data_IF_820030163176
#
_entry.id   IF_820030163176
#
_cell.length_a   1.000
_cell.length_b   1.000
_cell.length_c   1.000
_cell.angle_alpha   90.00
_cell.angle_beta   90.00
_cell.angle_gamma   90.00
#
_symmetry.space_group_name_H-M   'P 1'
#
loop_
_entity.id
_entity.type
_entity.pdbx_description
1 polymer ?
#
# COMPACT_ATOMS: atom_id res chain seq x y z
N UNK A 1 18.45 -14.01 -9.46
CA UNK A 1 17.77 -12.59 -9.60
C UNK A 1 18.96 -11.69 -9.87
N UNK A 2 18.61 -10.88 -11.10
CA UNK A 2 19.57 -9.96 -11.30
C UNK A 2 19.77 -8.53 -10.22
N UNK A 3 20.07 -8.00 -9.66
CA UNK A 3 19.86 -6.62 -9.02
C UNK A 3 19.88 -5.60 -9.65
N UNK A 4 18.51 -4.20 -9.81
CA UNK A 4 18.07 -3.79 -10.56
C UNK A 4 17.03 -4.23 -11.61
N UNK A 5 16.61 -5.65 -11.10
CA UNK A 5 15.56 -5.77 -12.34
C UNK A 5 14.28 -5.36 -11.89
N UNK A 6 13.62 -4.61 -12.35
CA UNK A 6 12.27 -3.76 -11.99
C UNK A 6 11.38 -4.74 -12.12
N UNK A 7 11.53 -5.97 -13.05
CA UNK A 7 10.31 -7.26 -13.14
C UNK A 7 10.38 -7.99 -12.14
N UNK A 8 11.45 -8.36 -11.05
CA UNK A 8 11.91 -8.97 -10.23
C UNK A 8 10.55 -9.18 -9.27
N UNK A 9 10.27 -9.77 -7.73
CA UNK A 9 9.57 -9.44 -6.73
C UNK A 9 10.17 -8.62 -6.09
N UNK A 10 9.17 -7.97 -5.70
CA UNK A 10 9.35 -6.54 -4.72
C UNK A 10 10.00 -7.12 -3.48
N UNK A 11 11.24 -6.77 -3.32
CA UNK A 11 12.29 -8.09 -2.37
C UNK A 11 13.62 -6.71 -2.32
N UNK A 12 14.43 -6.88 -1.51
CA UNK A 12 15.89 -6.16 -1.29
C UNK A 12 16.51 -6.39 -2.09
N UNK A 13 16.48 -7.11 -2.95
CA UNK A 13 17.63 -8.36 -3.69
C UNK A 13 17.16 -7.48 -5.19
N UNK A 14 16.21 -7.41 -5.48
CA UNK A 14 15.63 -6.66 -6.82
C UNK A 14 15.99 -5.15 -6.42
N UNK A 15 16.97 -4.37 -5.27
CA UNK A 15 17.27 -3.22 -5.51
C UNK A 15 18.75 -3.13 -6.56
N UNK A 16 18.78 -1.64 -7.27
CA UNK A 16 19.83 -1.71 -7.62
C UNK A 16 20.91 -1.96 -6.61
N UNK A 17 22.48 -2.21 -6.94
CA UNK A 17 23.40 -2.38 -5.90
C UNK A 17 24.03 -0.98 -5.51
N UNK A 18 24.00 -1.00 -4.31
CA UNK A 18 24.69 0.23 -3.71
C UNK A 18 26.18 0.99 -4.73
N UNK A 19 25.99 2.07 -4.37
CA UNK A 19 27.64 2.78 -5.04
C UNK A 19 28.61 2.94 -3.81
N UNK A 20 28.05 2.76 -2.73
CA UNK A 20 28.76 2.71 -0.97
C UNK A 20 29.00 1.34 -0.29
N UNK A 21 29.45 0.83 0.40
CA UNK A 21 29.58 -0.18 1.00
C UNK A 21 28.83 0.82 2.00
N UNK A 22 27.75 -0.59 2.55
CA UNK A 22 26.25 -1.08 3.70
C UNK A 22 26.05 0.06 4.73
N UNK A 23 27.85 0.15 5.47
CA UNK A 23 28.46 0.37 6.83
C UNK A 23 28.32 2.07 6.49
N UNK A 24 28.34 2.71 5.59
CA UNK A 24 28.66 3.55 5.18
C UNK A 24 27.21 4.78 5.13
N UNK A 25 26.36 4.37 5.18
CA UNK A 25 24.72 4.80 5.06
C UNK A 25 24.61 5.03 7.16
N UNK A 26 23.63 5.92 7.06
CA UNK A 26 23.31 6.42 8.41
C UNK A 26 22.75 5.12 9.16
N UNK A 27 22.83 5.33 10.21
CA UNK A 27 22.13 4.50 11.37
C UNK A 27 20.70 4.29 10.96
N UNK A 28 19.84 5.49 10.99
CA UNK A 28 18.30 5.19 10.77
C UNK A 28 18.38 4.83 9.14
N UNK A 29 18.90 5.05 8.44
CA UNK A 29 19.09 4.00 7.31
C UNK A 29 19.30 2.24 7.36
N UNK A 30 20.09 2.08 8.27
CA UNK A 30 20.15 1.15 8.28
C UNK A 30 19.22 0.21 9.23
N UNK A 31 18.81 0.51 10.27
CA UNK A 31 17.81 0.36 10.68
C UNK A 31 16.25 0.04 9.88
N UNK A 32 15.90 1.44 9.09
CA UNK A 32 14.67 1.21 7.85
C UNK A 32 15.10 -0.12 7.24
N UNK A 33 15.92 -0.07 6.60
CA UNK A 33 16.45 -0.72 5.58
C UNK A 33 16.26 -2.45 6.37
N UNK A 34 16.70 -2.50 7.31
CA UNK A 34 16.39 -4.28 8.39
C UNK A 34 14.56 -3.99 8.30
N UNK A 35 13.93 -3.04 8.87
CA UNK A 35 12.82 -3.22 9.14
C UNK A 35 12.10 -3.21 7.90
N UNK A 36 12.79 -3.09 6.89
CA UNK A 36 11.83 -2.74 5.57
C UNK A 36 12.04 -4.26 4.78
N UNK A 37 12.94 -5.22 5.30
CA UNK A 37 13.59 -6.38 5.07
C UNK A 37 12.84 -7.50 5.52
N UNK A 38 12.46 -7.50 6.94
CA UNK A 38 11.69 -8.15 7.78
C UNK A 38 9.96 -8.55 7.53
N UNK A 39 9.59 -6.80 7.15
CA UNK A 39 8.53 -6.70 6.38
C UNK A 39 7.85 -7.48 5.43
N UNK A 40 9.27 -6.96 4.22
CA UNK A 40 9.01 -7.62 3.03
C UNK A 40 9.04 -9.23 2.75
N UNK A 41 9.94 -9.74 4.04
CA UNK A 41 10.13 -11.57 4.30
C UNK A 41 8.71 -11.57 4.96
N UNK A 42 7.46 -11.13 5.55
CA UNK A 42 6.16 -11.31 6.16
C UNK A 42 5.33 -11.61 4.32
N UNK A 43 5.43 -12.77 4.55
CA UNK A 43 4.76 -13.30 3.18
C UNK A 43 3.31 -13.80 3.23
N UNK A 44 2.30 -13.79 2.44
CA UNK A 44 1.47 -14.19 2.53
C UNK A 44 0.55 -15.28 2.86
N UNK A 45 0.24 -15.97 3.47
CA UNK A 45 -0.61 -16.94 4.03
C UNK A 45 -0.72 -17.58 2.70
N UNK A 46 -0.51 -19.16 2.63
CA UNK A 46 -1.09 -19.93 1.20
C UNK A 46 -2.76 -20.07 1.61
N UNK A 47 -2.87 -20.04 0.25
CA UNK A 47 -4.36 -20.45 0.15
C UNK A 47 -4.79 -21.66 0.55
N UNK A 48 -6.73 -21.84 0.95
CA UNK A 48 -7.26 -23.03 1.22
C UNK A 48 -7.16 -23.65 -0.22
N UNK A 49 -6.79 -25.19 0.04
CA UNK A 49 -7.10 -26.00 -1.14
C UNK A 49 -8.35 -25.75 -1.96
N UNK A 50 -9.35 -25.41 -1.21
CA UNK A 50 -10.63 -25.57 -1.32
C UNK A 50 -10.90 -23.25 -1.96
N UNK A 51 -10.92 -23.28 -3.18
CA UNK A 51 -11.36 -21.83 -3.55
C UNK A 51 -12.67 -21.70 -3.44
N UNK A 52 -13.60 -22.26 -3.13
CA UNK A 52 -15.06 -22.16 -3.08
C UNK A 52 -15.34 -20.82 -1.96
N UNK A 53 -16.31 -19.62 -2.33
CA UNK A 53 -16.71 -18.93 -1.81
C UNK A 53 -16.47 -19.18 -0.34
N UNK A 54 -17.30 -20.40 0.29
CA UNK A 54 -17.35 -20.34 1.57
C UNK A 54 -16.10 -20.57 2.03
N UNK A 55 -14.87 -21.48 1.48
CA UNK A 55 -13.59 -21.57 1.98
C UNK A 55 -12.89 -20.68 1.90
N UNK A 56 -12.69 -19.25 1.15
CA UNK A 56 -11.94 -17.99 1.09
C UNK A 56 -12.76 -17.24 1.59
N UNK A 57 -14.17 -16.99 1.85
CA UNK A 57 -14.37 -16.26 2.82
C UNK A 57 -14.15 -16.57 4.64
N UNK A 58 -14.06 -18.00 4.92
CA UNK A 58 -13.31 -18.40 6.22
C UNK A 58 -11.85 -18.29 6.56
N UNK A 59 -10.93 -18.88 5.48
CA UNK A 59 -9.76 -18.34 5.33
C UNK A 59 -9.16 -16.86 5.34
N UNK A 60 -10.28 -15.63 4.31
CA UNK A 60 -9.89 -14.20 4.44
C UNK A 60 -10.33 -14.20 5.63
N UNK A 61 -11.13 -14.00 6.37
CA UNK A 61 -11.51 -13.75 8.23
C UNK A 61 -10.29 -14.45 9.21
N UNK A 62 -10.16 -15.66 9.10
CA UNK A 62 -9.16 -15.99 10.23
C UNK A 62 -8.09 -16.07 10.00
N UNK A 63 -7.33 -16.03 8.88
CA UNK A 63 -5.95 -16.24 8.72
C UNK A 63 -5.50 -14.98 7.64
N UNK A 64 -6.00 -14.97 6.40
CA UNK A 64 -5.73 -13.37 5.85
C UNK A 64 -5.56 -11.89 6.38
N UNK A 65 -6.86 -11.62 6.93
CA UNK A 65 -7.44 -10.59 7.92
C UNK A 65 -5.99 -10.59 8.71
N UNK A 66 -5.72 -11.48 9.50
CA UNK A 66 -4.70 -11.43 10.42
C UNK A 66 -3.21 -11.16 10.22
N UNK A 67 -2.85 -11.48 8.49
CA UNK A 67 -1.53 -11.50 8.35
C UNK A 67 -1.68 -9.79 7.23
N UNK A 68 -2.93 -9.47 7.11
CA UNK A 68 -2.78 -8.21 6.88
C UNK A 68 -2.59 -6.95 7.59
N UNK A 69 -3.41 -7.51 9.21
CA UNK A 69 -3.27 -6.44 10.15
C UNK A 69 -1.87 -6.79 10.33
N UNK A 70 -1.46 -7.97 10.52
CA UNK A 70 0.55 -7.46 10.92
C UNK A 70 1.26 -7.38 9.88
N UNK A 71 1.44 -7.46 8.70
CA UNK A 71 2.44 -6.67 7.53
C UNK A 71 1.37 -5.29 7.50
N UNK A 72 0.88 -5.05 7.77
CA UNK A 72 0.43 -3.16 7.72
C UNK A 72 1.13 -2.35 8.91
N UNK A 73 1.33 -3.24 10.25
CA UNK A 73 1.67 -2.71 11.21
C UNK A 73 2.96 -2.80 10.58
N UNK A 74 4.14 -3.49 10.19
CA UNK A 74 5.28 -3.50 9.95
C UNK A 74 5.62 -2.81 8.54
N UNK A 75 4.30 -2.68 7.95
CA UNK A 75 4.86 -1.92 6.90
C UNK A 75 4.90 -0.29 7.35
N UNK A 76 3.98 -0.14 8.82
CA UNK A 76 3.81 1.64 9.08
C UNK A 76 5.12 1.87 9.50
N UNK A 77 6.04 0.68 10.76
CA UNK A 77 6.81 1.11 11.21
C UNK A 77 8.14 1.31 10.71
N UNK A 78 8.49 0.49 8.89
CA UNK A 78 9.32 0.69 7.94
C UNK A 78 9.35 1.96 7.71
N UNK A 79 8.29 2.26 7.17
CA UNK A 79 7.87 3.39 6.56
C UNK A 79 8.16 4.80 7.37
N UNK A 80 7.87 4.94 8.63
CA UNK A 80 8.22 6.00 9.66
C UNK A 80 9.69 6.02 9.44
N UNK A 81 10.62 4.67 9.82
CA UNK A 81 11.65 4.94 10.01
C UNK A 81 12.51 5.23 8.35
N UNK A 82 11.59 4.70 7.17
CA UNK A 82 12.25 5.70 6.40
C UNK A 82 12.26 7.20 5.72
N UNK A 83 11.17 7.43 6.91
CA UNK A 83 10.90 8.77 6.48
C UNK A 83 11.92 9.80 7.52
N UNK A 84 12.29 9.13 8.35
CA UNK A 84 13.60 9.88 9.35
C UNK A 84 14.59 9.55 8.55
N UNK A 85 14.94 8.57 7.78
CA UNK A 85 16.35 8.42 6.67
C UNK A 85 16.58 8.92 5.92
N UNK A 86 15.30 9.18 5.04
CA UNK A 86 15.45 10.40 3.70
C UNK A 86 15.90 11.54 4.12
N UNK A 87 15.70 12.06 5.66
CA UNK A 87 16.05 13.31 6.00
C UNK A 87 17.95 13.30 6.08
N UNK A 88 18.18 12.37 6.14
CA UNK A 88 20.02 12.29 6.51
C UNK A 88 20.98 13.21 5.53
N UNK A 89 20.32 12.58 4.45
CA UNK A 89 21.35 12.96 3.15
C UNK A 89 20.09 12.51 1.63
N UNK A 90 20.70 13.32 0.96
CA UNK A 90 20.11 12.96 -0.49
C UNK A 90 20.28 11.81 -0.84
N UNK A 91 21.35 11.00 -0.90
CA UNK A 91 21.26 9.75 -1.27
C UNK A 91 20.40 8.87 -0.68
N UNK A 92 20.42 9.52 0.59
CA UNK A 92 18.98 7.91 1.79
C UNK A 92 17.65 8.69 1.36
N UNK A 93 17.18 9.94 0.72
CA UNK A 93 16.17 9.73 0.54
C UNK A 93 16.42 9.15 -1.08
N UNK A 94 17.13 9.06 -1.97
CA UNK A 94 16.23 8.23 -2.78
C UNK A 94 16.23 6.84 -2.18
N UNK A 95 17.22 6.05 -1.80
CA UNK A 95 16.91 4.56 -1.26
C UNK A 95 15.55 4.70 -0.36
N UNK A 96 15.11 5.68 0.40
CA UNK A 96 14.02 5.40 1.23
C UNK A 96 13.01 5.69 0.13
N UNK A 97 12.79 6.01 -1.13
CA UNK A 97 11.34 6.15 -2.04
C UNK A 97 11.50 4.93 -2.67
N UNK A 98 13.23 4.10 -2.98
CA UNK A 98 12.34 3.14 -3.47
C UNK A 98 12.09 1.93 -2.43
N UNK A 99 12.38 1.88 -1.29
CA UNK A 99 12.13 0.85 -0.55
C UNK A 99 10.58 0.94 0.16
N UNK A 100 10.29 2.20 0.06
CA UNK A 100 9.32 2.76 0.48
C UNK A 100 8.14 2.45 -0.67
N UNK A 101 8.24 1.89 -2.20
CA UNK A 101 7.97 1.67 -2.93
C UNK A 101 7.47 0.34 -2.94
N UNK A 102 8.64 -1.04 -2.69
CA UNK A 102 8.63 -1.93 -2.65
C UNK A 102 7.52 -2.61 -1.34
N UNK A 103 7.95 -1.85 -0.36
CA UNK A 103 6.46 -1.72 0.80
C UNK A 103 5.20 -1.77 0.28
N UNK A 104 5.02 -0.64 -0.57
CA UNK A 104 3.28 -0.63 -0.80
C UNK A 104 3.29 -1.52 -2.17
N UNK A 105 4.13 -1.83 -3.06
CA UNK A 105 4.02 -2.46 -4.42
C UNK A 105 3.56 -4.37 -3.94
N UNK A 106 4.77 -4.66 -2.91
CA UNK A 106 4.30 -6.21 -1.79
C UNK A 106 2.84 -6.07 -1.47
N UNK A 107 2.66 -5.12 -0.87
CA UNK A 107 1.11 -5.13 0.03
C UNK A 107 -0.13 -5.14 -1.14
N UNK A 108 0.15 -4.03 -2.00
CA UNK A 108 -1.30 -3.97 -3.40
C UNK A 108 -0.77 -5.36 -3.80
N UNK A 109 0.01 -5.94 -4.70
CA UNK A 109 0.19 -7.28 -5.07
C UNK A 109 -0.46 -8.66 -4.35
N UNK A 110 0.13 -8.59 -2.84
CA UNK A 110 -0.73 -9.29 -2.19
C UNK A 110 -2.63 -9.53 -1.70
N UNK A 111 -2.88 -8.07 -1.84
CA UNK A 111 -3.87 -8.19 -2.33
C UNK A 111 -4.80 -8.70 -3.66
N UNK A 112 -4.39 -8.08 -4.71
CA UNK A 112 -4.68 -8.67 -5.85
C UNK A 112 -4.15 -10.30 -6.02
N UNK A 113 -3.80 -10.67 -5.65
CA UNK A 113 -3.29 -12.35 -5.45
C UNK A 113 -4.47 -13.01 -5.17
N UNK A 114 -5.37 -12.60 -4.42
CA UNK A 114 -6.92 -13.44 -4.01
C UNK A 114 -7.58 -13.60 -5.34
N UNK A 115 -7.95 -15.04 -5.33
CA UNK A 115 -8.34 -15.21 -6.35
C UNK A 115 -10.19 -15.07 -6.41
N UNK A 116 -10.65 -15.11 -7.70
CA UNK A 116 -12.11 -14.90 -7.87
C UNK A 116 -12.46 -16.64 -6.75
N UNK A 117 -13.54 -16.27 -6.14
CA UNK A 117 -14.22 -17.66 -5.65
C UNK A 117 -14.65 -18.85 -6.92
N UNK A 118 -14.23 -20.11 -7.21
CA UNK A 118 -14.19 -21.17 -8.04
C UNK A 118 -15.78 -21.44 -8.31
N UNK A 119 -16.77 -21.10 -7.72
CA UNK A 119 -18.12 -21.13 -7.74
C UNK A 119 -18.84 -20.00 -8.35
N UNK A 120 -17.86 -18.61 -8.63
CA UNK A 120 -18.23 -17.53 -9.13
C UNK A 120 -17.42 -17.42 -10.37
N UNK A 121 -16.60 -18.62 -10.66
CA UNK A 121 -15.72 -17.95 -12.08
C UNK A 121 -17.15 -18.12 -13.29
N UNK A 122 -18.22 -19.19 -13.35
CA UNK A 122 -18.91 -18.73 -14.36
C UNK A 122 -20.16 -17.64 -14.40
N UNK A 123 -19.97 -16.94 -13.32
CA UNK A 123 -20.53 -15.85 -12.79
C UNK A 123 -19.86 -14.31 -13.27
N UNK A 124 -19.92 -14.37 -14.47
CA UNK A 124 -18.76 -13.27 -15.19
C UNK A 124 -18.90 -12.17 -14.45
N UNK A 125 -20.42 -11.50 -14.01
CA UNK A 125 -21.01 -10.27 -13.16
C UNK A 125 -20.58 -9.74 -11.69
N UNK A 126 -20.76 -11.39 -11.32
CA UNK A 126 -19.98 -11.23 -9.91
C UNK A 126 -18.45 -11.21 -9.78
N UNK A 127 -18.03 -12.51 -10.66
CA UNK A 127 -16.27 -12.45 -10.64
C UNK A 127 -15.93 -10.78 -11.27
N UNK A 128 -16.37 -10.67 -12.06
CA UNK A 128 -15.89 -8.83 -12.12
C UNK A 128 -16.47 -8.05 -10.73
N UNK A 129 -17.30 -7.72 -10.67
CA UNK A 129 -17.48 -7.10 -8.48
C UNK A 129 -16.41 -7.37 -8.08
N UNK A 130 -16.02 -8.97 -7.90
CA UNK A 130 -15.23 -9.01 -6.55
C UNK A 130 -13.96 -8.74 -7.30
N UNK A 131 -13.38 -8.83 -8.50
CA UNK A 131 -12.23 -8.19 -8.80
C UNK A 131 -12.22 -6.49 -8.39
N UNK A 132 -12.77 -6.13 -8.84
CA UNK A 132 -12.93 -4.49 -8.76
C UNK A 132 -12.86 -3.98 -7.17
N UNK A 133 -13.96 -5.02 -6.25
CA UNK A 133 -13.44 -4.87 -4.71
C UNK A 133 -12.00 -5.35 -4.37
N UNK A 134 -11.19 -6.31 -4.98
CA UNK A 134 -9.71 -6.93 -4.47
C UNK A 134 -8.79 -5.33 -5.43
N UNK A 135 -9.19 -4.92 -6.36
CA UNK A 135 -8.39 -3.61 -7.02
C UNK A 135 -9.12 -2.49 -6.27
N UNK A 136 -10.22 -2.22 -5.53
CA UNK A 136 -10.33 -0.83 -4.82
C UNK A 136 -9.56 -0.79 -3.51
N UNK A 137 -9.40 -2.48 -3.03
CA UNK A 137 -8.59 -2.66 -1.32
C UNK A 137 -7.36 -2.42 -2.27
N UNK A 138 -6.61 -2.52 -3.10
CA UNK A 138 -5.04 -2.75 -3.47
C UNK A 138 -4.82 -1.00 -3.75
N UNK A 139 -5.65 -0.59 -4.35
CA UNK A 139 -5.40 0.86 -4.97
C UNK A 139 -4.63 1.61 -4.18
N UNK A 140 -4.83 1.98 -2.62
CA UNK A 140 -4.38 2.84 -1.64
C UNK A 140 -3.01 2.74 -1.84
N UNK A 141 -2.11 1.62 -1.64
CA UNK A 141 -1.17 0.80 -1.31
C UNK A 141 0.11 0.80 -3.18
N UNK A 142 -0.88 0.68 -3.97
CA UNK A 142 0.00 0.83 -5.37
C UNK A 142 -0.10 2.55 -5.82
N UNK A 143 -1.25 3.11 -5.12
CA UNK A 143 -0.93 4.83 -5.49
C UNK A 143 0.17 4.94 -4.37
N UNK A 144 0.66 4.80 -3.19
CA UNK A 144 1.04 4.71 -2.74
C UNK A 144 2.76 4.81 -3.40
N UNK A 145 3.54 3.32 -3.69
CA UNK A 145 3.84 2.76 -4.32
C UNK A 145 4.20 3.48 -5.62
N UNK A 146 3.28 3.71 -6.40
CA UNK A 146 3.60 4.40 -7.40
C UNK A 146 4.28 6.33 -6.84
N UNK A 147 3.77 6.54 -6.24
CA UNK A 147 4.35 8.09 -5.74
C UNK A 147 5.50 8.13 -4.92
N UNK A 148 6.16 6.76 -4.10
CA UNK A 148 6.86 6.76 -3.39
C UNK A 148 8.15 6.40 -4.91
N UNK A 149 8.18 5.66 -5.87
CA UNK A 149 8.94 5.53 -7.25
C UNK A 149 9.16 6.94 -8.33
N UNK A 150 8.07 7.49 -8.21
CA UNK A 150 8.46 8.58 -8.92
C UNK A 150 8.90 9.54 -7.74
N UNK A 151 9.05 9.98 -6.23
CA UNK A 151 9.68 10.80 -5.93
C UNK A 151 11.41 10.24 -5.94
N UNK A 152 11.52 8.87 -5.57
CA UNK A 152 13.08 8.27 -6.31
C UNK A 152 13.29 8.52 -7.21
N UNK A 153 12.74 8.46 -8.80
CA UNK A 153 13.46 8.82 -9.49
C UNK A 153 13.67 10.45 -9.78
N UNK A 154 12.66 11.22 -9.16
CA UNK A 154 12.76 12.45 -9.54
C UNK A 154 14.10 12.78 -8.01
N UNK A 155 14.02 12.67 -7.31
CA UNK A 155 15.22 12.41 -6.66
C UNK A 155 16.24 12.13 -7.14
N UNK A 156 16.58 10.92 -8.11
CA UNK A 156 17.64 10.17 -8.53
C UNK A 156 18.24 11.25 -9.86
N UNK A 157 17.30 11.99 -10.34
CA UNK A 157 17.07 12.70 -11.66
C UNK A 157 18.35 14.06 -11.60
N UNK A 158 17.90 14.66 -10.27
CA UNK A 158 18.85 16.00 -9.52
C UNK A 158 20.04 15.55 -9.56
N UNK A 159 20.47 14.30 -8.98
CA UNK A 159 21.49 13.77 -9.19
C UNK A 159 22.37 13.09 -10.26
N UNK A 160 21.94 12.70 -11.09
CA UNK A 160 22.32 12.09 -12.27
C UNK A 160 23.41 13.04 -13.44
N UNK A 161 22.88 14.23 -13.19
CA UNK A 161 24.49 15.35 -13.42
C UNK A 161 25.35 15.18 -12.75
N UNK A 162 25.46 14.28 -11.64
CA UNK A 162 26.77 14.03 -10.71
C UNK A 162 27.22 12.67 -10.77
N UNK A 163 26.18 12.01 -11.63
CA UNK A 163 27.05 10.48 -11.83
C UNK A 163 26.65 9.20 -11.69
N UNK A 164 26.34 9.23 -10.35
CA UNK A 164 26.24 8.85 -9.15
C UNK A 164 24.70 7.58 -9.11
N UNK A 165 23.66 8.02 -9.73
CA UNK A 165 22.40 7.42 -9.50
C UNK A 165 21.38 7.39 -10.59
N UNK A 166 22.28 7.38 -11.91
CA UNK A 166 21.44 6.75 -12.93
C UNK A 166 20.35 5.63 -12.99
N UNK A 167 20.95 4.81 -12.35
CA UNK A 167 20.80 3.00 -12.29
C UNK A 167 19.30 3.28 -11.67
N UNK A 168 19.38 3.81 -9.78
CA UNK A 168 18.21 4.01 -9.69
C UNK A 168 17.38 4.63 -9.86
N UNK A 169 17.17 5.57 -10.14
CA UNK A 169 16.29 6.18 -11.40
C UNK A 169 15.58 5.26 -12.45
N UNK A 170 16.19 4.80 -13.18
CA UNK A 170 16.12 3.83 -14.56
C UNK A 170 15.28 2.66 -13.54
N UNK A 171 15.33 1.87 -12.60
CA UNK A 171 14.53 1.22 -11.70
C UNK A 171 13.34 1.73 -11.48
N UNK A 172 13.79 2.59 -10.64
CA UNK A 172 12.06 3.49 -9.84
C UNK A 172 11.03 3.66 -10.94
N UNK A 173 11.56 4.73 -11.97
CA UNK A 173 10.96 4.62 -13.28
C UNK A 173 10.18 3.41 -13.82
N UNK A 174 11.14 2.65 -14.23
CA UNK A 174 10.47 1.16 -14.99
C UNK A 174 9.51 0.22 -13.92
N UNK A 175 9.92 0.56 -12.47
CA UNK A 175 8.77 -0.29 -11.39
C UNK A 175 7.62 0.53 -11.35
N UNK A 176 7.77 1.81 -11.07
CA UNK A 176 6.33 2.47 -11.16
C UNK A 176 5.59 2.50 -11.83
N UNK A 177 6.16 2.34 -13.54
CA UNK A 177 5.31 2.01 -15.14
C UNK A 177 4.94 0.65 -15.15
N UNK A 178 5.61 -0.44 -14.08
CA UNK A 178 5.02 -1.63 -14.01
C UNK A 178 3.66 -2.08 -12.84
N UNK A 179 3.85 -0.72 -12.31
CA UNK A 179 2.30 -0.87 -11.54
C UNK A 179 1.36 -1.38 -11.43
N UNK A 180 0.14 -2.30 -11.53
CA UNK A 180 -1.08 -2.60 -12.20
C UNK A 180 -1.74 -1.13 -11.75
N UNK A 181 -2.61 -0.70 -12.99
CA UNK A 181 -3.33 0.53 -12.73
C UNK A 181 -4.38 0.92 -11.88
N UNK A 182 -4.31 1.71 -11.26
CA UNK A 182 -5.60 2.35 -10.73
C UNK A 182 -6.77 1.82 -11.36
N UNK A 183 -8.00 1.59 -10.74
CA UNK A 183 -8.97 1.37 -11.34
C UNK A 183 -9.69 3.05 -11.35
N UNK A 184 -9.73 3.44 -13.22
CA UNK A 184 -10.35 4.73 -13.14
C UNK A 184 -11.56 4.96 -11.49
N UNK A 185 -11.28 6.19 -11.14
CA UNK A 185 -11.95 6.37 -10.43
C UNK A 185 -13.72 6.60 -10.88
N UNK A 186 -14.56 5.90 -10.92
CA UNK A 186 -15.52 5.26 -11.37
C UNK A 186 -16.30 6.92 -12.11
N UNK A 187 -16.21 7.18 -13.24
CA UNK A 187 -17.40 7.93 -13.75
C UNK A 187 -18.35 8.38 -12.64
N UNK A 188 -19.40 8.73 -11.99
CA UNK A 188 -20.23 8.32 -11.37
C UNK A 188 -21.18 8.08 -12.27
N UNK A 189 -21.90 6.75 -12.44
CA UNK A 189 -22.47 6.64 -13.25
C UNK A 189 -24.18 7.17 -12.10
N UNK A 190 -24.42 8.10 -12.76
CA UNK A 190 -25.83 8.85 -12.74
C UNK A 190 -26.53 8.21 -13.40
N UNK A 191 -27.61 7.70 -12.45
CA UNK A 191 -27.89 6.24 -13.01
C UNK A 191 -29.14 5.52 -12.47
N UNK A 192 -28.85 5.47 -11.23
CA UNK A 192 -29.80 4.75 -9.98
C UNK A 192 -30.86 5.67 -10.41
N UNK A 193 -32.20 4.70 -10.38
CA UNK A 193 -33.62 5.01 -10.39
C UNK A 193 -33.65 5.44 -9.17
N UNK A 194 -34.38 6.87 -8.74
CA UNK A 194 -34.48 7.41 -7.54
C UNK A 194 -35.90 6.62 -7.11
N UNK A 195 -35.77 6.13 -5.95
CA UNK A 195 -36.42 5.64 -5.43
C UNK A 195 -37.11 6.72 -4.85
N UNK A 196 -38.64 6.78 -5.44
CA UNK A 196 -39.59 7.87 -5.12
C UNK A 196 -40.02 7.68 -3.42
N UNK A 197 -39.27 8.82 -2.31
CA UNK A 197 -40.37 9.04 -1.32
C UNK A 197 -41.10 8.77 -1.09
N UNK A 198 -42.34 8.26 -0.24
CA UNK A 198 -43.35 8.62 -0.18
C UNK A 198 -43.06 9.56 1.35
N UNK A 199 -44.04 10.33 1.01
CA UNK A 199 -43.92 11.49 1.78
C UNK A 199 -44.12 11.51 3.31
N UNK A 200 -43.02 11.24 4.45
CA UNK A 200 -43.30 11.89 5.51
C UNK A 200 -43.42 13.20 5.51
N UNK A 201 -44.46 13.87 6.61
CA UNK A 201 -44.54 15.16 7.01
C UNK A 201 -43.15 15.55 8.46
N UNK A 202 -43.18 17.30 8.10
CA UNK A 202 -42.10 17.67 9.01
C UNK A 202 -43.00 17.66 10.75
N UNK A 203 -42.11 17.51 11.49
CA UNK A 203 -42.84 17.82 12.70
C UNK A 203 -41.39 18.93 13.33
N UNK A 204 -41.71 19.85 13.94
CA UNK A 204 -41.07 21.01 13.94
C UNK A 204 -40.38 20.82 15.48
N UNK A 205 -39.43 21.59 15.69
CA UNK A 205 -38.25 21.52 16.81
C UNK A 205 -38.61 21.85 18.16
N UNK A 206 -37.69 21.05 18.83
CA UNK A 206 -37.82 21.18 20.77
C UNK A 206 -36.23 21.41 21.00
N UNK A 207 -35.98 22.30 21.69
CA UNK A 207 -34.85 22.72 22.40
C UNK A 207 -35.80 23.26 23.67
N UNK A 208 -35.34 22.72 24.61
CA UNK A 208 -34.24 23.14 25.33
C UNK A 208 -33.60 22.31 26.75
N UNK A 209 -32.38 21.88 27.46
CA UNK A 209 -31.68 22.65 28.52
C UNK A 209 -30.76 22.38 28.36
N UNK A 210 -29.73 23.27 28.71
CA UNK A 210 -27.97 23.52 29.45
C UNK A 210 -28.55 23.31 30.93
N UNK A 211 -27.61 22.30 31.60
CA UNK A 211 -27.72 23.24 33.08
C UNK A 211 -25.76 22.75 33.31
N UNK A 212 -25.41 23.92 33.58
CA UNK A 212 -24.31 24.01 34.51
C UNK A 212 -22.91 23.95 34.55
N UNK A 213 -21.80 24.23 34.82
CA UNK A 213 -20.92 23.76 35.67
C UNK A 213 -20.86 23.40 36.45
N UNK A 214 -19.43 22.59 37.45
CA UNK A 214 -19.54 22.93 38.33
C UNK A 214 -17.48 22.43 38.37
N UNK A 215 -17.34 23.41 39.55
CA UNK A 215 -15.69 23.18 39.90
C UNK A 215 -15.64 22.09 40.89
N UNK A 216 -13.95 21.95 40.71
CA UNK A 216 -13.43 21.14 41.40
C UNK A 216 -12.40 20.91 41.64
N UNK A 217 -11.31 22.27 42.38
CA UNK A 217 -9.97 22.17 42.51
C UNK A 217 -10.18 21.68 43.75
N UNK A 218 -8.75 20.52 43.78
CA UNK A 218 -8.66 19.88 44.77
C UNK A 218 -7.34 19.15 44.74
N UNK A 219 -6.01 19.96 45.16
CA UNK A 219 -4.87 19.83 46.01
C UNK A 219 -4.01 18.26 45.48
#
# INVERSE_FOLDING_TARGET
>A
MNPGEPSAPPTIASLPSLSVPFETLSEPMRQAWALTDEALALTPPPLPQDTSASSLERWSKAVFASWVGQKSAEVKEARHALDEAASQSPREQVLAGALAGLLGEDMGRALLAVPVPSDLEDEAAIAAAFRDISRFQASPYLEDARRAYRACAQNAEARVLRGSMARWRRYCEARGERLPAAPARGRSVAGGPSAGSPGGTPSTPSTPSTPSATDATGR
#
